data_IF_343200209352
#
_entry.id   IF_343200209352
#
_cell.length_a   1.000
_cell.length_b   1.000
_cell.length_c   1.000
_cell.angle_alpha   90.00
_cell.angle_beta   90.00
_cell.angle_gamma   90.00
#
_symmetry.space_group_name_H-M   'P 1'
#
loop_
_entity.id
_entity.type
_entity.pdbx_description
1 polymer ?
#
# COMPACT_ATOMS: atom_id res chain seq x y z
N UNK A 1 -24.06 -3.79 0.37
CA UNK A 1 -23.39 -2.47 0.23
C UNK A 1 -21.75 -3.38 0.23
N UNK A 2 -21.45 -2.91 -0.74
CA UNK A 2 -19.61 -3.05 -0.77
C UNK A 2 -19.13 -3.10 0.60
N UNK A 3 -18.46 -3.66 1.51
CA UNK A 3 -17.72 -3.43 2.38
C UNK A 3 -16.57 -2.01 2.49
N UNK A 4 -16.41 -1.18 3.22
CA UNK A 4 -14.96 -0.67 3.22
C UNK A 4 -14.09 -1.75 2.96
N UNK A 5 -13.12 -1.64 1.68
CA UNK A 5 -11.65 -1.90 2.21
C UNK A 5 -10.58 -0.86 2.32
N UNK A 6 -10.03 -1.62 3.72
CA UNK A 6 -9.32 -0.85 4.60
C UNK A 6 -8.06 -0.45 3.30
N UNK A 7 -7.66 1.06 3.83
CA UNK A 7 -6.32 1.84 3.02
C UNK A 7 -5.26 2.10 4.12
N UNK A 8 -4.09 1.83 4.02
CA UNK A 8 -3.11 2.23 5.08
C UNK A 8 -1.95 2.64 4.59
N UNK A 9 -1.63 3.51 6.06
CA UNK A 9 0.18 4.48 4.96
C UNK A 9 0.82 4.39 6.50
N UNK A 10 2.05 3.79 6.11
CA UNK A 10 3.04 3.81 6.87
C UNK A 10 4.27 4.36 6.10
N UNK A 11 5.00 4.98 7.41
CA UNK A 11 6.98 5.13 6.89
C UNK A 11 7.48 4.11 6.99
N UNK A 12 8.50 3.88 6.21
CA UNK A 12 9.49 2.95 6.51
C UNK A 12 10.45 3.11 7.84
N UNK A 13 10.88 1.82 8.50
CA UNK A 13 11.47 2.05 9.71
C UNK A 13 12.42 1.40 9.72
N UNK A 14 13.21 0.74 8.90
CA UNK A 14 14.27 0.13 8.19
C UNK A 14 14.59 0.13 6.84
N UNK A 15 15.64 1.04 6.30
CA UNK A 15 16.25 0.99 4.99
C UNK A 15 16.51 -0.36 3.97
N UNK A 16 15.70 -0.60 3.24
CA UNK A 16 15.77 -1.85 2.32
C UNK A 16 16.93 -1.67 1.00
N UNK A 17 18.17 -2.57 1.42
CA UNK A 17 19.37 -2.31 0.48
C UNK A 17 18.92 -2.40 -0.87
N UNK A 18 18.07 -3.33 -1.49
CA UNK A 18 17.56 -3.73 -2.82
C UNK A 18 16.72 -2.07 -3.30
N UNK A 19 16.10 -1.39 -2.28
CA UNK A 19 14.97 0.16 -2.63
C UNK A 19 15.25 0.70 -1.47
N UNK A 20 16.72 1.51 -1.47
CA UNK A 20 16.86 2.30 -0.56
C UNK A 20 16.01 3.78 -0.95
N UNK A 21 15.74 3.85 -2.00
CA UNK A 21 14.94 5.03 -2.03
C UNK A 21 13.69 5.48 -1.30
N UNK A 22 12.73 4.02 -1.25
CA UNK A 22 11.28 3.91 -0.36
C UNK A 22 11.53 4.62 1.19
N UNK A 23 10.52 5.18 1.20
CA UNK A 23 10.37 6.09 2.41
C UNK A 23 9.07 5.95 3.10
N UNK A 24 8.06 5.27 1.70
CA UNK A 24 6.93 4.98 2.84
C UNK A 24 5.84 4.25 1.49
N UNK A 25 4.91 3.08 2.58
CA UNK A 25 4.09 2.53 2.21
C UNK A 25 2.90 2.81 2.04
N UNK A 26 1.68 2.40 1.19
CA UNK A 26 0.49 2.79 1.00
C UNK A 26 -0.23 1.14 0.72
N UNK A 27 -0.97 0.31 1.32
CA UNK A 27 -1.92 -0.64 1.28
C UNK A 27 -2.83 -0.22 0.86
N UNK A 28 -3.56 -0.45 -0.66
CA UNK A 28 -4.62 -0.58 -0.80
C UNK A 28 -5.51 -1.91 -1.51
N UNK A 29 -6.34 -2.04 -0.59
CA UNK A 29 -7.39 -3.12 -0.25
C UNK A 29 -8.31 -2.77 -1.64
N UNK A 30 -8.16 -4.07 -2.43
CA UNK A 30 -9.34 -4.18 -3.90
C UNK A 30 -10.14 -5.43 -3.41
N UNK A 31 -11.22 -5.17 -3.91
CA UNK A 31 -12.46 -6.28 -3.88
C UNK A 31 -12.08 -7.07 -4.84
N UNK A 32 -12.13 -7.93 -4.95
CA UNK A 32 -12.28 -9.34 -5.73
C UNK A 32 -13.80 -9.77 -6.23
N UNK A 33 -14.25 -9.90 -6.84
CA UNK A 33 -15.43 -10.22 -7.08
C UNK A 33 -15.41 -12.16 -6.72
N UNK A 34 -16.45 -12.09 -5.14
CA UNK A 34 -15.96 -13.85 -5.18
C UNK A 34 -14.87 -14.47 -4.27
N UNK A 35 -13.93 -13.88 -4.31
CA UNK A 35 -12.85 -14.03 -3.46
C UNK A 35 -12.61 -13.45 -2.41
N UNK A 36 -11.17 -13.30 -2.07
CA UNK A 36 -10.76 -12.77 -0.24
C UNK A 36 -10.01 -11.48 -1.15
N UNK A 37 -10.31 -10.03 -0.50
CA UNK A 37 -9.37 -8.74 -0.99
C UNK A 37 -8.15 -9.40 -1.30
N UNK A 38 -7.66 -8.63 -2.33
CA UNK A 38 -6.43 -8.67 -2.52
C UNK A 38 -5.67 -7.39 -1.92
N UNK A 39 -4.69 -6.99 -1.78
CA UNK A 39 -3.96 -5.89 -1.15
C UNK A 39 -2.37 -5.61 -2.44
N UNK A 40 -3.25 -3.69 -2.74
CA UNK A 40 -1.56 -3.30 -3.65
C UNK A 40 -0.98 -3.13 -2.63
N UNK A 41 0.21 -2.83 -2.58
CA UNK A 41 1.18 -2.34 -1.61
C UNK A 41 1.17 -1.63 -2.58
N UNK A 42 1.65 0.09 -2.36
CA UNK A 42 2.54 1.08 -3.53
C UNK A 42 3.72 1.82 -2.51
N UNK A 43 5.12 1.37 -3.45
CA UNK A 43 5.69 1.56 -2.72
C UNK A 43 6.31 3.36 -3.02
N UNK A 44 6.39 4.30 -1.87
CA UNK A 44 7.02 5.51 -2.88
C UNK A 44 8.49 6.08 -1.97
N UNK A 45 8.83 6.80 -3.09
CA UNK A 45 10.18 7.62 -2.76
C UNK A 45 9.83 8.61 -1.99
N UNK A 46 8.87 9.58 -2.56
CA UNK A 46 8.19 10.58 -1.66
C UNK A 46 6.46 10.63 -1.70
N UNK A 47 5.79 10.09 -0.94
CA UNK A 47 4.73 10.64 -0.71
C UNK A 47 3.97 12.02 -0.95
N UNK A 48 4.02 12.68 -0.62
CA UNK A 48 3.40 14.59 -0.48
C UNK A 48 3.83 14.59 -1.96
N UNK A 49 5.07 14.62 -3.07
CA UNK A 49 5.21 14.62 -4.38
C UNK A 49 4.47 13.69 -5.12
N UNK A 50 3.75 12.25 -4.09
CA UNK A 50 3.20 11.17 -5.11
C UNK A 50 4.54 10.60 -5.93
N UNK A 51 5.73 10.51 -5.60
CA UNK A 51 6.69 9.84 -6.70
C UNK A 51 6.43 8.26 -5.94
N UNK A 52 5.88 7.28 -6.99
CA UNK A 52 6.19 5.90 -6.73
C UNK A 52 7.14 5.35 -7.14
N UNK A 53 7.49 5.11 -6.38
CA UNK A 53 9.07 3.96 -7.05
C UNK A 53 8.52 2.46 -7.90
N UNK A 54 7.27 1.77 -7.36
CA UNK A 54 6.60 1.10 -7.85
C UNK A 54 5.77 0.39 -6.68
N UNK A 55 4.99 -0.43 -7.50
CA UNK A 55 3.88 -1.75 -6.42
C UNK A 55 3.75 -3.16 -6.65
N UNK A 56 3.20 -3.81 -5.63
CA UNK A 56 3.07 -5.44 -5.69
C UNK A 56 2.11 -5.66 -5.47
N UNK A 57 1.01 -6.71 -5.98
CA UNK A 57 -0.15 -7.69 -5.51
C UNK A 57 -0.06 -8.63 -4.58
N UNK A 58 -0.47 -8.46 -3.24
CA UNK A 58 -0.22 -9.55 -2.02
C UNK A 58 -1.57 -10.12 -1.96
N UNK A 59 -1.74 -10.68 -1.25
CA UNK A 59 -2.95 -12.18 -1.29
C UNK A 59 -3.69 -11.60 0.17
N UNK A 60 -4.43 -10.54 0.47
CA UNK A 60 -4.95 -10.27 1.84
C UNK A 60 -4.27 -9.24 2.37
N UNK A 61 -4.69 -8.50 3.39
CA UNK A 61 -4.18 -7.89 4.31
C UNK A 61 -3.01 -8.20 5.23
N UNK A 62 -2.41 -9.58 5.54
CA UNK A 62 -1.52 -10.07 6.62
C UNK A 62 -0.50 -10.38 6.02
N UNK A 63 -0.47 -10.89 4.80
CA UNK A 63 0.54 -11.20 3.98
C UNK A 63 1.17 -9.71 3.79
N UNK A 64 0.63 -8.87 3.02
CA UNK A 64 0.93 -7.59 2.80
C UNK A 64 1.92 -6.82 4.19
N UNK A 65 1.18 -7.01 5.35
CA UNK A 65 1.48 -6.13 6.64
C UNK A 65 2.94 -7.36 7.18
N UNK A 66 2.90 -8.78 6.72
CA UNK A 66 4.29 -9.31 7.36
C UNK A 66 5.30 -9.43 6.18
N UNK A 67 4.97 -8.78 4.89
CA UNK A 67 6.36 -8.37 3.54
C UNK A 67 6.29 -6.98 4.45
N UNK A 68 5.83 -6.18 4.78
CA UNK A 68 6.35 -4.73 4.87
C UNK A 68 7.43 -4.84 6.28
N UNK A 69 6.67 -5.77 6.95
CA UNK A 69 7.20 -6.23 8.32
C UNK A 69 9.25 -6.26 8.36
N UNK A 70 9.33 -7.49 7.41
CA UNK A 70 10.46 -8.02 6.80
C UNK A 70 11.12 -6.93 5.95
N UNK A 71 10.76 -6.33 5.04
CA UNK A 71 10.98 -5.42 4.24
C UNK A 71 11.66 -4.12 4.43
N UNK A 72 10.86 -3.61 5.10
CA UNK A 72 10.85 -1.85 5.53
C UNK A 72 10.71 -1.73 6.97
N UNK A 73 10.60 -2.78 7.96
CA UNK A 73 10.29 -2.69 9.33
C UNK A 73 9.48 -2.01 9.77
N UNK A 74 8.34 -1.94 9.28
CA UNK A 74 6.52 -1.40 9.08
C UNK A 74 6.01 -2.66 10.26
N UNK A 75 5.78 -2.19 11.49
CA UNK A 75 4.94 -3.30 12.58
C UNK A 75 4.15 -2.76 12.15
N UNK A 76 2.95 -3.34 13.23
CA UNK A 76 1.20 -3.73 12.59
C UNK A 76 0.84 -2.34 13.10
N UNK A 77 1.41 -1.97 14.24
CA UNK A 77 0.92 -0.33 15.04
C UNK A 77 1.67 1.05 14.13
N UNK A 78 2.49 0.77 13.29
CA UNK A 78 3.05 1.81 12.82
C UNK A 78 1.52 2.18 11.36
N UNK A 79 0.48 1.10 11.15
CA UNK A 79 0.17 1.66 10.30
C UNK A 79 -0.77 1.94 10.55
N UNK A 80 -1.51 3.24 9.84
CA UNK A 80 -2.94 4.32 10.02
C UNK A 80 -3.35 3.92 9.20
N UNK A 81 -5.15 3.87 9.29
CA UNK A 81 -5.76 4.22 8.32
C UNK A 81 -5.92 5.78 7.61
N UNK A 82 -6.08 5.58 6.38
CA UNK A 82 -6.21 6.43 5.11
C UNK A 82 -7.89 7.53 4.94
N UNK A 83 -7.48 8.58 5.06
CA UNK A 83 -8.95 9.25 4.82
C UNK A 83 -9.09 9.21 3.35
N UNK A 84 -10.51 9.55 2.76
CA UNK A 84 -11.33 9.55 1.72
C UNK A 84 -10.15 10.35 0.60
N UNK A 85 -9.69 11.66 1.51
CA UNK A 85 -9.05 12.88 0.82
C UNK A 85 -7.67 12.37 0.31
N UNK A 86 -6.97 11.43 1.30
CA UNK A 86 -5.40 10.67 0.77
C UNK A 86 -6.07 9.28 -0.06
N UNK A 87 -6.87 9.08 0.10
CA UNK A 87 -7.08 7.99 -1.00
C UNK A 87 -7.30 7.95 -2.64
N UNK A 88 -8.55 9.28 -2.77
CA UNK A 88 -8.62 9.85 -3.78
C UNK A 88 -7.34 10.51 -4.38
N UNK A 89 -5.72 11.15 -3.53
CA UNK A 89 -5.11 11.71 -4.42
C UNK A 89 -3.95 10.23 -5.24
N UNK A 90 -4.17 9.57 -4.71
CA UNK A 90 -3.33 8.01 -5.04
C UNK A 90 -3.43 7.47 -6.23
N UNK A 91 -2.60 7.63 -7.59
CA UNK A 91 -2.76 7.46 -8.95
C UNK A 91 -2.19 6.02 -8.98
N UNK A 92 -3.26 5.33 -8.47
CA UNK A 92 -3.11 3.62 -8.43
C UNK A 92 -3.73 3.28 -10.00
N UNK A 93 -2.94 2.15 -10.42
CA UNK A 93 -3.27 1.43 -11.83
C UNK A 93 -3.42 0.02 -11.61
N UNK A 94 -4.32 -0.42 -12.14
CA UNK A 94 -4.93 -2.15 -11.73
C UNK A 94 -4.89 -2.37 -13.18
N UNK A 95 -3.73 -3.24 -13.56
CA UNK A 95 -3.44 -3.62 -14.74
C UNK A 95 -2.65 -3.12 -15.58
N UNK A 96 -2.47 -1.30 -15.39
CA UNK A 96 -2.02 -0.25 -16.40
C UNK A 96 -3.35 0.56 -16.80
N UNK A 97 -4.43 0.24 -16.23
CA UNK A 97 -5.68 1.20 -16.20
C UNK A 97 -5.99 1.79 -14.78
N UNK A 98 -5.83 3.35 -14.90
CA UNK A 98 -6.11 3.87 -13.85
C UNK A 98 -7.49 3.77 -13.45
N UNK A 99 -7.65 3.38 -11.85
CA UNK A 99 -9.09 3.50 -11.51
C UNK A 99 -9.41 4.65 -10.85
N UNK A 100 -10.74 4.29 -11.38
CA UNK A 100 -11.44 5.92 -11.23
C UNK A 100 -12.88 5.71 -10.14
#
# INVERSE_FOLDING_TARGET
MPKPTNYFFANVRKLNEFRPGVTSLVLFGLEVEGDDPVYLEIRFEDYEELQIEGDHLMLGLEDAMESAELEYGILRGDWREMNEMEIQRIPFFVGGIPVK
#
